data_IF_716388578341
#
_entry.id   IF_716388578341
#
_cell.length_a   1.000
_cell.length_b   1.000
_cell.length_c   1.000
_cell.angle_alpha   90.00
_cell.angle_beta   90.00
_cell.angle_gamma   90.00
#
_symmetry.space_group_name_H-M   'P 1'
#
loop_
_entity.id
_entity.type
_entity.pdbx_description
1 polymer ?
#
# COMPACT_ATOMS: atom_id res chain seq x y z
N UNK A 1 -32.30 -8.30 -26.24
CA UNK A 1 -31.25 -9.28 -26.41
C UNK A 1 -30.19 -8.56 -26.55
N UNK A 2 -29.04 -8.55 -26.35
CA UNK A 2 -27.77 -8.67 -26.08
C UNK A 2 -27.14 -7.92 -25.64
N UNK A 3 -26.59 -8.06 -24.70
CA UNK A 3 -25.59 -8.34 -23.70
C UNK A 3 -24.59 -6.95 -24.14
N UNK A 4 -23.98 -5.71 -23.22
CA UNK A 4 -22.46 -5.46 -24.21
C UNK A 4 -21.81 -5.19 -22.80
N UNK A 5 -21.58 -5.78 -21.82
CA UNK A 5 -20.23 -5.88 -20.58
C UNK A 5 -18.95 -5.49 -20.95
N UNK A 6 -18.40 -4.13 -21.35
CA UNK A 6 -16.81 -4.50 -21.86
C UNK A 6 -16.00 -4.38 -21.45
N UNK A 7 -15.39 -5.49 -20.98
CA UNK A 7 -14.33 -5.86 -20.13
C UNK A 7 -13.28 -5.40 -20.67
N UNK A 8 -12.54 -4.24 -19.42
CA UNK A 8 -11.11 -3.86 -20.19
C UNK A 8 -10.39 -5.29 -19.80
N UNK A 9 -9.57 -5.58 -21.02
CA UNK A 9 -8.41 -6.83 -20.96
C UNK A 9 -7.30 -5.27 -20.13
N UNK A 10 -6.41 -6.39 -19.30
CA UNK A 10 -5.74 -5.82 -18.19
C UNK A 10 -4.55 -6.56 -19.17
N UNK A 11 -2.86 -5.11 -19.30
CA UNK A 11 -1.83 -5.77 -19.83
C UNK A 11 -1.42 -6.16 -19.25
N UNK A 12 -1.63 -7.85 -19.05
CA UNK A 12 -0.23 -8.75 -19.18
C UNK A 12 1.38 -8.32 -18.64
N UNK A 13 1.85 -8.13 -19.31
CA UNK A 13 3.46 -7.42 -19.29
C UNK A 13 3.66 -6.33 -18.33
N UNK A 14 2.44 -5.18 -18.62
CA UNK A 14 2.63 -4.16 -17.98
C UNK A 14 2.02 -3.72 -16.03
N UNK A 15 1.35 -4.88 -15.81
CA UNK A 15 0.95 -5.55 -14.39
C UNK A 15 2.50 -6.09 -13.81
N UNK A 16 2.90 -6.98 -14.60
CA UNK A 16 4.24 -7.72 -14.08
C UNK A 16 5.83 -7.04 -14.26
N UNK A 17 5.72 -6.14 -15.22
CA UNK A 17 6.64 -4.96 -15.10
C UNK A 17 6.32 -4.15 -14.46
N UNK A 18 5.25 -3.54 -13.63
CA UNK A 18 5.11 -2.64 -12.67
C UNK A 18 5.01 -3.64 -11.67
N UNK A 19 4.67 -4.56 -10.86
CA UNK A 19 4.78 -5.31 -10.07
C UNK A 19 6.65 -5.42 -9.79
N UNK A 20 7.40 -5.39 -10.82
CA UNK A 20 8.99 -5.88 -10.85
C UNK A 20 9.43 -4.37 -10.05
N UNK A 21 9.09 -3.14 -10.72
CA UNK A 21 9.30 -1.92 -10.63
C UNK A 21 8.51 -1.62 -9.19
N UNK A 22 7.62 -1.81 -8.62
CA UNK A 22 6.99 -1.84 -7.12
C UNK A 22 7.94 -2.64 -6.38
N UNK A 23 8.99 -3.49 -6.43
CA UNK A 23 9.44 -4.80 -5.84
C UNK A 23 10.58 -3.75 -5.82
N UNK A 24 11.85 -3.22 -6.84
CA UNK A 24 12.60 -2.30 -6.46
C UNK A 24 12.34 -0.95 -5.99
N UNK A 25 11.46 -0.97 -5.57
CA UNK A 25 11.10 0.58 -5.08
C UNK A 25 10.42 0.39 -3.43
N UNK A 26 9.99 -0.95 -3.10
CA UNK A 26 9.35 -1.44 -1.62
C UNK A 26 10.11 -2.36 -0.80
N UNK A 27 10.87 -2.83 -2.09
CA UNK A 27 11.76 -3.97 -1.40
C UNK A 27 12.79 -3.28 -0.48
N UNK A 28 13.50 -2.13 -0.94
CA UNK A 28 14.54 -1.32 -0.42
C UNK A 28 13.68 -0.14 1.02
N UNK A 29 12.96 -0.13 1.05
CA UNK A 29 12.33 0.61 1.96
C UNK A 29 13.77 1.16 3.62
N UNK A 30 13.82 2.74 3.77
CA UNK A 30 14.44 2.61 5.05
C UNK A 30 13.75 3.07 6.14
N UNK A 31 14.17 1.99 7.13
CA UNK A 31 13.11 2.87 8.34
C UNK A 31 13.45 4.31 9.12
N UNK A 32 12.39 5.17 9.61
CA UNK A 32 12.40 5.98 10.61
C UNK A 32 11.66 5.73 11.72
N UNK A 33 12.65 5.27 12.41
CA UNK A 33 12.03 5.58 14.18
C UNK A 33 11.92 6.55 15.08
N UNK A 34 10.93 7.32 14.15
CA UNK A 34 10.80 8.56 15.48
C UNK A 34 9.97 8.74 16.72
N UNK A 35 8.85 7.00 16.47
CA UNK A 35 8.67 6.81 18.00
C UNK A 35 9.12 5.60 18.22
N UNK A 36 9.01 4.72 19.30
CA UNK A 36 9.34 3.15 19.76
C UNK A 36 8.22 2.70 20.61
N UNK A 37 7.61 1.94 20.45
CA UNK A 37 6.64 1.07 21.51
C UNK A 37 5.59 1.16 20.48
N UNK A 38 4.75 0.43 20.66
CA UNK A 38 2.70 0.31 20.44
C UNK A 38 2.30 -0.50 21.50
N UNK A 39 0.92 -0.36 21.51
CA UNK A 39 -0.22 -1.41 22.14
C UNK A 39 -0.63 -2.11 21.34
N UNK A 40 -0.29 -3.46 22.03
CA UNK A 40 -1.28 -4.57 20.98
C UNK A 40 -2.60 -4.00 20.84
N UNK A 41 -3.57 -4.44 19.75
CA UNK A 41 -4.79 -4.42 19.69
C UNK A 41 -5.78 -5.48 18.49
N UNK A 42 -5.14 -6.26 17.65
CA UNK A 42 -5.10 -7.34 17.15
C UNK A 42 -4.52 -8.63 17.19
N UNK A 43 -5.11 -9.57 16.38
CA UNK A 43 -4.41 -10.67 16.19
C UNK A 43 -2.72 -10.66 16.02
N UNK A 44 -2.83 -10.07 14.74
CA UNK A 44 -1.04 -9.11 14.03
C UNK A 44 -0.16 -9.32 15.03
N UNK A 45 -0.65 -8.53 16.15
CA UNK A 45 0.29 -8.10 17.73
C UNK A 45 0.83 -9.11 18.18
N UNK A 46 0.00 -10.85 17.92
CA UNK A 46 0.42 -11.77 19.46
C UNK A 46 2.01 -12.38 18.71
N UNK A 47 2.50 -12.20 17.56
CA UNK A 47 3.68 -12.53 17.36
C UNK A 47 4.33 -11.52 16.43
N UNK A 48 4.41 -10.01 16.76
CA UNK A 48 4.72 -8.91 16.01
C UNK A 48 5.88 -8.95 16.24
N UNK A 49 6.82 -8.54 15.03
CA UNK A 49 8.21 -8.38 14.96
C UNK A 49 8.67 -6.66 15.37
N UNK A 50 7.24 -5.70 16.04
CA UNK A 50 7.77 -4.49 16.69
C UNK A 50 8.34 -4.76 17.73
N UNK A 51 8.04 -6.06 18.66
CA UNK A 51 8.16 -6.39 19.75
C UNK A 51 9.71 -6.54 19.77
N UNK A 52 10.54 -7.16 18.98
CA UNK A 52 11.64 -7.40 18.53
C UNK A 52 12.57 -6.31 18.51
N UNK A 53 11.85 -5.64 17.76
CA UNK A 53 12.66 -4.45 16.98
C UNK A 53 12.79 -3.23 18.28
N UNK A 54 11.83 -3.39 19.16
CA UNK A 54 11.88 -2.67 20.66
C UNK A 54 12.74 -2.93 21.77
N UNK A 55 12.95 -4.37 21.61
CA UNK A 55 13.74 -5.22 22.38
C UNK A 55 15.22 -5.00 21.78
N UNK A 56 15.33 -4.89 20.43
CA UNK A 56 16.78 -4.50 19.79
C UNK A 56 16.97 -3.66 19.88
N UNK A 57 15.98 -2.20 19.90
CA UNK A 57 16.41 -0.80 20.43
C UNK A 57 17.07 -0.75 21.93
N UNK A 58 16.39 -1.42 23.02
CA UNK A 58 16.67 -1.59 24.47
C UNK A 58 17.87 -1.76 24.64
N UNK A 59 17.98 -2.98 24.52
CA UNK A 59 19.59 -3.39 24.38
C UNK A 59 20.60 -2.46 23.61
N UNK A 60 20.42 -1.58 22.46
CA UNK A 60 21.45 -0.51 22.01
C UNK A 60 21.53 0.64 23.02
N UNK A 61 20.46 0.98 23.88
CA UNK A 61 20.62 1.61 24.67
C UNK A 61 20.91 1.61 26.02
N UNK A 62 21.63 0.08 26.28
CA UNK A 62 21.96 -0.25 27.65
C UNK A 62 20.58 -0.50 28.53
N UNK A 63 19.00 -0.75 28.17
CA UNK A 63 18.32 -0.65 28.83
C UNK A 63 17.84 -2.85 28.37
N UNK A 64 17.20 -2.96 29.83
CA UNK A 64 16.88 -4.31 29.68
C UNK A 64 15.70 -5.16 28.68
N UNK A 65 15.67 -5.59 28.09
CA UNK A 65 14.74 -6.54 27.05
C UNK A 65 13.29 -6.50 28.33
N UNK A 66 12.16 -6.45 27.41
CA UNK A 66 10.96 -6.46 27.73
C UNK A 66 9.68 -7.57 26.91
N UNK A 67 9.00 -8.30 27.74
CA UNK A 67 7.95 -9.34 28.07
C UNK A 67 6.98 -9.03 26.41
N UNK A 68 6.48 -8.03 26.99
CA UNK A 68 5.32 -7.13 25.96
C UNK A 68 5.42 -6.13 25.84
N UNK A 69 5.24 -5.31 24.10
CA UNK A 69 5.42 -3.60 23.77
C UNK A 69 4.67 -3.11 24.94
N UNK A 70 5.78 -1.60 24.87
CA UNK A 70 5.37 -0.90 25.76
C UNK A 70 5.01 0.19 25.30
N UNK A 71 3.90 1.18 25.55
CA UNK A 71 3.48 2.51 24.89
C UNK A 71 4.11 2.97 24.06
N UNK A 72 4.05 4.00 22.87
CA UNK A 72 5.15 4.41 22.00
C UNK A 72 5.37 5.83 22.90
N UNK A 73 6.88 5.83 22.49
CA UNK A 73 7.81 6.87 23.22
C UNK A 73 7.99 7.48 21.73
N UNK A 74 8.18 9.21 21.73
CA UNK A 74 8.79 10.20 21.00
C UNK A 74 10.23 9.63 21.42
N UNK A 75 10.99 9.13 20.11
CA UNK A 75 12.77 9.29 19.79
C UNK A 75 12.86 10.88 19.34
N UNK A 76 13.13 12.04 20.85
CA UNK A 76 13.71 12.70 20.05
C UNK A 76 15.03 12.70 19.34
N UNK A 77 16.00 11.92 19.64
CA UNK A 77 17.00 11.89 18.91
C UNK A 77 17.00 11.49 17.54
N UNK A 78 16.07 10.30 17.29
CA UNK A 78 15.81 10.54 15.96
C UNK A 78 15.29 11.21 14.88
N UNK A 79 14.50 12.38 15.46
CA UNK A 79 14.11 13.19 14.58
C UNK A 79 14.75 13.96 14.03
N UNK A 80 15.96 14.24 13.93
CA UNK A 80 17.09 14.61 13.33
C UNK A 80 17.78 13.82 11.87
N UNK A 81 17.55 12.50 12.39
CA UNK A 81 17.45 11.73 11.13
C UNK A 81 17.27 11.75 9.99
N UNK A 82 15.84 12.68 9.61
CA UNK A 82 15.19 12.97 8.18
C UNK A 82 16.00 12.97 7.73
N UNK A 83 17.03 14.31 7.96
CA UNK A 83 18.13 15.13 7.17
C UNK A 83 18.78 14.37 6.72
N UNK A 84 19.42 12.79 6.83
CA UNK A 84 20.23 12.13 6.12
C UNK A 84 19.70 11.47 5.41
N UNK A 85 17.94 11.37 5.16
CA UNK A 85 17.61 10.70 3.96
C UNK A 85 17.67 11.07 2.13
N UNK A 86 18.50 10.58 1.43
CA UNK A 86 18.23 10.59 0.16
C UNK A 86 16.99 10.73 -0.26
N UNK A 87 17.32 11.97 -1.26
CA UNK A 87 15.98 12.05 -2.36
C UNK A 87 15.03 10.75 -2.95
N UNK A 88 15.81 9.58 -3.72
CA UNK A 88 15.80 8.82 -3.85
C UNK A 88 15.16 7.14 -2.86
N UNK A 89 15.11 7.83 -1.40
CA UNK A 89 14.71 7.08 -0.56
C UNK A 89 13.51 7.11 -0.43
N UNK A 90 12.50 5.56 -0.06
CA UNK A 90 11.51 5.43 0.40
C UNK A 90 11.37 5.38 1.47
N UNK A 91 10.97 5.74 2.83
CA UNK A 91 11.24 6.18 4.21
C UNK A 91 10.20 5.52 4.88
N UNK A 92 10.01 4.29 5.40
CA UNK A 92 9.25 3.93 5.88
C UNK A 92 9.15 4.65 7.72
N UNK A 93 8.08 4.84 8.32
CA UNK A 93 7.96 5.81 9.26
C UNK A 93 7.33 5.07 10.61
N UNK A 94 7.85 4.79 11.59
CA UNK A 94 7.63 4.28 12.59
C UNK A 94 7.41 2.72 13.02
N UNK A 95 8.52 2.26 12.04
CA UNK A 95 8.03 0.34 11.62
C UNK A 95 8.57 -0.33 12.91
N UNK A 96 7.17 -1.26 13.14
CA UNK A 96 7.01 -1.94 14.54
C UNK A 96 6.75 -0.93 15.54
N UNK A 97 6.31 0.04 15.42
CA UNK A 97 5.62 1.00 16.06
C UNK A 97 4.19 1.34 15.23
N UNK A 98 3.23 2.45 16.07
CA UNK A 98 1.91 2.48 15.63
C UNK A 98 2.37 4.52 16.12
N UNK A 99 1.80 5.16 14.87
CA UNK A 99 2.26 6.24 15.26
C UNK A 99 0.78 7.12 15.49
N UNK A 100 -0.14 6.48 15.17
CA UNK A 100 -1.39 7.27 15.91
C UNK A 100 -1.75 6.41 17.43
N UNK A 101 -1.23 5.50 17.95
CA UNK A 101 -1.53 5.26 19.11
C UNK A 101 -2.08 6.41 19.96
N UNK A 102 -3.03 6.21 20.83
CA UNK A 102 -3.43 7.65 21.76
C UNK A 102 -2.04 7.84 22.80
N UNK A 103 -1.25 6.73 23.18
CA UNK A 103 -0.23 7.52 23.73
C UNK A 103 0.93 8.79 23.19
N UNK A 104 0.73 8.58 22.39
CA UNK A 104 1.30 9.86 21.16
C UNK A 104 0.90 10.84 21.37
N UNK A 105 0.88 12.26 21.49
CA UNK A 105 0.20 13.40 21.61
C UNK A 105 0.24 14.37 20.24
N UNK A 106 -0.78 14.77 20.05
CA UNK A 106 -1.43 15.47 18.84
C UNK A 106 0.06 16.24 18.72
N UNK A 107 0.67 17.16 20.18
CA UNK A 107 2.11 17.80 19.46
C UNK A 107 3.30 17.11 19.11
N UNK A 108 3.18 15.97 19.17
CA UNK A 108 3.96 15.19 19.03
C UNK A 108 4.12 14.79 17.14
N UNK A 109 2.34 14.48 17.28
CA UNK A 109 2.22 13.85 15.52
C UNK A 109 2.42 15.10 14.81
N UNK A 110 2.18 17.01 15.45
CA UNK A 110 2.38 17.70 14.60
C UNK A 110 4.26 18.08 14.05
N UNK A 111 4.63 17.66 15.44
CA UNK A 111 6.57 17.80 15.13
C UNK A 111 6.71 16.92 14.35
N UNK A 112 6.40 15.31 14.25
CA UNK A 112 6.87 14.60 12.95
C UNK A 112 6.40 14.81 11.75
N UNK A 113 5.34 15.10 11.41
CA UNK A 113 4.83 15.87 10.36
C UNK A 113 5.25 17.12 9.57
N UNK A 114 5.79 17.95 10.57
CA UNK A 114 6.28 18.93 10.49
C UNK A 114 7.75 18.94 10.08
N UNK A 115 8.29 17.86 10.68
CA UNK A 115 9.99 17.23 10.19
C UNK A 115 9.54 16.23 8.74
N UNK A 116 8.50 16.38 8.30
CA UNK A 116 8.72 15.04 7.24
C UNK A 116 8.08 16.45 6.28
N UNK A 117 7.31 17.64 6.27
CA UNK A 117 7.06 18.51 5.46
C UNK A 117 8.35 19.40 5.27
N UNK A 118 9.56 19.25 5.71
CA UNK A 118 10.49 20.01 5.90
C UNK A 118 11.38 19.24 4.47
N UNK A 119 10.80 17.88 4.10
CA UNK A 119 11.55 16.82 3.19
C UNK A 119 10.64 16.97 2.04
N UNK A 120 10.34 17.74 1.20
CA UNK A 120 9.13 17.52 0.15
C UNK A 120 9.67 16.60 -0.80
N UNK A 121 11.07 16.18 -0.76
CA UNK A 121 11.93 15.47 -2.14
C UNK A 121 12.25 14.09 -1.91
N UNK A 122 11.55 13.68 -0.41
CA UNK A 122 11.55 12.29 0.06
C UNK A 122 10.25 11.76 0.29
N UNK A 123 9.88 10.08 0.12
CA UNK A 123 8.88 9.94 -0.21
C UNK A 123 9.08 9.06 1.02
N UNK A 124 7.53 9.57 2.24
CA UNK A 124 7.42 8.61 3.45
C UNK A 124 6.07 7.70 3.42
N UNK A 125 5.95 6.49 3.87
CA UNK A 125 4.97 5.76 3.74
C UNK A 125 4.72 5.38 6.08
N UNK A 126 3.99 5.47 5.70
CA UNK A 126 3.40 4.71 7.64
C UNK A 126 2.18 4.16 7.50
N UNK A 127 1.81 3.23 8.32
CA UNK A 127 0.85 2.01 8.14
C UNK A 127 0.36 2.31 9.91
N UNK A 128 -1.05 2.14 10.00
CA UNK A 128 -1.58 2.47 11.40
C UNK A 128 -2.95 1.15 11.58
N UNK A 129 -2.68 0.54 12.63
CA UNK A 129 -4.14 -0.23 13.38
C UNK A 129 -4.83 0.89 13.87
N UNK A 130 -4.51 2.24 14.39
CA UNK A 130 -5.50 3.40 14.82
C UNK A 130 -6.23 4.11 13.50
N UNK A 131 -6.52 3.53 12.85
CA UNK A 131 -7.14 4.11 11.87
C UNK A 131 -8.35 5.66 11.79
N UNK A 132 -9.31 5.29 12.50
CA UNK A 132 -10.42 6.69 13.10
C UNK A 132 -9.52 7.61 13.71
N UNK A 133 -8.45 7.51 14.70
CA UNK A 133 -7.44 7.96 14.93
C UNK A 133 -6.78 9.03 13.92
N UNK A 134 -6.20 8.16 13.00
CA UNK A 134 -5.34 8.88 11.96
C UNK A 134 -6.30 10.01 11.02
N UNK A 135 -8.01 9.24 10.93
CA UNK A 135 -8.86 9.96 10.06
C UNK A 135 -9.22 11.34 10.84
N UNK A 136 -9.19 11.10 11.90
CA UNK A 136 -9.70 12.19 12.51
C UNK A 136 -8.64 13.49 12.76
N UNK A 137 -7.51 13.16 12.87
CA UNK A 137 -6.64 14.25 13.69
C UNK A 137 -5.98 14.63 12.22
N UNK A 138 -5.79 14.21 10.99
CA UNK A 138 -5.43 14.36 9.46
C UNK A 138 -6.56 15.21 8.60
N UNK A 139 -8.23 14.46 9.22
CA UNK A 139 -8.82 15.78 8.79
C UNK A 139 -9.22 17.04 9.26
N UNK A 140 -8.66 16.70 11.09
CA UNK A 140 -8.83 18.27 11.62
C UNK A 140 -7.70 19.19 10.91
N UNK A 141 -6.42 18.63 10.53
CA UNK A 141 -5.31 19.45 9.91
C UNK A 141 -5.86 19.74 8.14
N UNK A 142 -6.51 19.31 7.82
CA UNK A 142 -7.26 19.84 6.21
C UNK A 142 -8.30 20.73 6.51
N UNK A 143 -9.14 20.57 7.63
CA UNK A 143 -10.25 21.74 7.54
C UNK A 143 -9.72 23.08 8.35
N UNK A 144 -9.24 22.95 9.27
CA UNK A 144 -9.02 23.95 10.10
C UNK A 144 -7.52 24.56 10.05
N UNK A 145 -7.32 25.60 9.27
CA UNK A 145 -6.29 26.60 9.07
C UNK A 145 -5.53 26.83 10.25
N UNK A 146 -4.02 27.25 10.09
CA UNK A 146 -3.39 27.69 11.67
C UNK A 146 -4.18 29.42 11.36
N UNK A 147 -4.37 29.24 13.05
CA UNK A 147 -5.08 30.42 13.33
C UNK A 147 -4.03 31.36 14.21
N UNK A 148 -3.43 32.65 13.84
CA UNK A 148 -2.77 33.59 14.10
C UNK A 148 -2.51 33.85 15.70
N UNK A 149 -1.54 33.23 16.63
CA UNK A 149 -1.05 33.09 17.66
C UNK A 149 -1.37 31.64 18.37
N UNK A 150 -1.65 31.03 17.50
CA UNK A 150 -2.05 29.38 17.71
C UNK A 150 -0.51 28.69 17.60
N UNK A 151 -0.27 27.60 17.72
CA UNK A 151 1.06 26.53 17.77
C UNK A 151 0.98 26.34 16.29
N UNK A 152 1.77 26.39 15.52
CA UNK A 152 1.98 26.13 14.10
C UNK A 152 1.42 24.41 13.90
N UNK A 153 0.22 24.45 13.13
CA UNK A 153 0.21 22.88 12.78
C UNK A 153 0.89 22.81 11.22
N UNK A 154 1.01 21.40 10.59
CA UNK A 154 1.14 20.97 9.34
C UNK A 154 0.19 21.35 8.17
N UNK A 155 0.33 21.30 7.29
CA UNK A 155 -0.47 21.47 6.37
C UNK A 155 -0.79 20.26 6.11
N UNK A 156 -2.04 20.11 5.38
CA UNK A 156 -2.08 18.17 4.80
C UNK A 156 -3.16 18.57 3.65
N UNK A 157 -3.54 18.05 2.66
CA UNK A 157 -2.46 16.52 2.73
C UNK A 157 -0.68 17.32 2.46
N UNK A 158 0.01 15.87 2.79
CA UNK A 158 1.22 16.33 1.72
C UNK A 158 1.36 15.44 0.90
N UNK A 159 2.19 15.93 -0.64
CA UNK A 159 2.36 15.25 -1.85
C UNK A 159 3.70 13.99 -1.74
N UNK A 160 4.02 14.43 -0.35
CA UNK A 160 5.34 13.18 -0.48
C UNK A 160 4.93 12.35 0.59
N UNK A 161 4.27 12.11 0.84
CA UNK A 161 3.32 11.19 1.94
C UNK A 161 2.33 9.84 1.28
N UNK A 162 2.75 8.69 1.70
CA UNK A 162 1.56 7.98 1.42
C UNK A 162 1.36 7.32 2.84
N UNK A 163 -0.04 7.26 2.73
CA UNK A 163 -0.76 6.55 4.24
C UNK A 163 -1.10 5.32 3.74
N UNK A 164 -1.34 4.35 4.74
CA UNK A 164 -2.22 2.95 5.06
C UNK A 164 -2.32 2.58 6.39
N UNK A 165 -3.39 1.46 5.90
CA UNK A 165 -3.97 0.58 7.48
C UNK A 165 -3.23 -0.65 7.16
N UNK A 166 -3.07 -1.35 8.03
CA UNK A 166 -2.42 -2.67 8.24
C UNK A 166 -3.86 -3.38 8.81
N UNK A 167 -4.22 -4.69 8.36
CA UNK A 167 -4.86 -5.39 8.52
C UNK A 167 -4.50 -7.00 8.18
N UNK A 168 -5.58 -7.68 8.94
CA UNK A 168 -5.14 -9.13 9.07
C UNK A 168 -6.49 -10.27 9.29
N UNK A 169 -7.25 -9.75 8.78
CA UNK A 169 -8.67 -10.47 8.40
C UNK A 169 -9.73 -9.44 8.09
N UNK A 170 -11.14 -10.58 7.76
CA UNK A 170 -12.11 -9.50 7.32
C UNK A 170 -12.51 -8.66 8.53
N UNK A 171 -12.79 -8.82 9.28
CA UNK A 171 -12.96 -8.28 10.72
C UNK A 171 -12.30 -6.76 10.88
N UNK A 172 -11.13 -6.88 11.08
CA UNK A 172 -10.40 -5.60 10.95
C UNK A 172 -10.10 -4.99 9.60
N UNK A 173 -10.93 -5.75 8.44
CA UNK A 173 -10.61 -5.02 7.41
C UNK A 173 -12.13 -3.59 7.48
N UNK A 174 -13.27 -4.81 7.51
CA UNK A 174 -14.08 -4.05 7.70
C UNK A 174 -14.46 -2.61 8.80
N UNK A 175 -13.54 -2.50 10.21
CA UNK A 175 -13.29 -1.62 11.35
C UNK A 175 -12.28 -0.70 10.60
N UNK A 176 -11.40 -0.79 9.48
CA UNK A 176 -10.43 0.52 9.28
C UNK A 176 -10.38 0.94 8.34
N UNK A 177 -10.87 -0.40 7.22
CA UNK A 177 -10.85 0.19 5.48
C UNK A 177 -12.12 1.43 5.34
N UNK A 178 -13.13 2.29 6.14
CA UNK A 178 -14.09 3.19 5.74
C UNK A 178 -13.16 4.27 6.28
N UNK A 179 -12.59 4.28 7.47
CA UNK A 179 -11.77 5.54 7.60
C UNK A 179 -10.64 5.85 7.05
N UNK A 180 -9.77 5.06 6.22
CA UNK A 180 -9.18 5.06 5.34
C UNK A 180 -9.25 5.84 3.73
N UNK A 181 -10.21 5.43 3.40
CA UNK A 181 -11.70 6.15 2.28
C UNK A 181 -12.13 7.45 2.43
N UNK A 182 -12.43 7.79 3.81
CA UNK A 182 -12.70 9.22 4.56
C UNK A 182 -11.15 10.44 4.60
N UNK A 183 -10.44 9.43 5.11
CA UNK A 183 -9.10 10.11 5.04
C UNK A 183 -8.76 11.60 3.96
N UNK A 184 -8.22 12.56 4.31
CA UNK A 184 -7.86 13.39 3.42
C UNK A 184 -6.53 12.79 2.80
N UNK A 185 -5.79 12.00 1.71
CA UNK A 185 -4.64 12.08 1.37
C UNK A 185 -4.36 11.76 0.01
N UNK A 186 -3.53 11.93 -0.86
CA UNK A 186 -2.76 12.09 -1.87
C UNK A 186 -2.48 10.26 -2.48
N UNK A 187 -2.33 9.87 -1.49
CA UNK A 187 -2.11 8.31 -2.23
C UNK A 187 -2.51 7.24 -0.57
N UNK A 188 -3.24 6.09 -0.69
CA UNK A 188 -4.01 5.15 0.08
C UNK A 188 -3.58 3.62 -0.12
N UNK A 189 -2.48 3.33 0.94
CA UNK A 189 -2.81 1.77 0.88
C UNK A 189 -3.40 0.85 1.88
N UNK A 190 -3.73 -0.25 1.16
CA UNK A 190 -4.57 -1.03 1.83
C UNK A 190 -3.09 -2.52 2.06
N UNK A 191 -2.75 -2.01 3.56
CA UNK A 191 -1.72 -3.41 3.69
C UNK A 191 -2.39 -4.79 4.52
N UNK A 192 -2.55 -6.07 3.92
CA UNK A 192 -2.79 -6.89 4.19
C UNK A 192 -1.47 -7.55 4.62
N UNK A 193 -1.43 -7.15 5.79
CA UNK A 193 0.12 -8.02 6.43
C UNK A 193 -0.20 -7.81 8.15
N UNK A 194 0.17 -9.07 8.29
CA UNK A 194 -0.03 -10.35 7.99
C UNK A 194 -1.33 -10.45 7.99
N UNK A 195 -1.26 -11.83 6.65
CA UNK A 195 -2.50 -11.91 6.20
C UNK A 195 -3.23 -13.16 7.16
N UNK A 196 -3.94 -13.30 8.20
CA UNK A 196 -4.43 -14.33 9.51
C UNK A 196 -5.84 -15.19 8.88
N UNK A 197 -6.83 -13.97 7.76
CA UNK A 197 -7.94 -14.68 7.56
C UNK A 197 -8.15 -14.37 6.24
N UNK A 198 -9.47 -15.02 5.47
CA UNK A 198 -9.92 -14.45 4.67
C UNK A 198 -10.82 -12.96 4.63
N UNK A 199 -10.52 -12.40 3.50
CA UNK A 199 -11.11 -11.15 3.25
C UNK A 199 -11.78 -10.89 2.27
N UNK A 200 -12.67 -9.90 2.36
CA UNK A 200 -13.50 -9.62 1.59
C UNK A 200 -13.42 -8.24 1.01
N UNK A 201 -12.38 -8.09 0.13
CA UNK A 201 -11.87 -6.56 -0.39
C UNK A 201 -12.92 -5.97 -1.31
N UNK A 202 -13.84 -7.14 -1.86
CA UNK A 202 -15.26 -5.48 -2.80
C UNK A 202 -15.92 -5.00 -2.57
N UNK A 203 -16.44 -5.04 -1.08
CA UNK A 203 -17.61 -5.06 0.17
C UNK A 203 -17.40 -4.95 1.33
N UNK A 204 -18.04 -3.98 2.02
CA UNK A 204 -17.46 -3.29 3.30
C UNK A 204 -19.18 -3.48 3.27
N UNK A 205 -20.02 -3.30 4.30
CA UNK A 205 -21.33 -2.93 5.05
C UNK A 205 -21.09 -2.21 5.89
N UNK A 206 -21.65 -1.12 5.85
CA UNK A 206 -21.37 0.24 6.64
C UNK A 206 -22.14 0.10 8.23
N UNK A 207 -21.91 0.98 8.81
CA UNK A 207 -23.11 0.81 10.29
C UNK A 207 -24.21 1.35 10.05
N UNK A 208 -24.28 2.19 8.54
CA UNK A 208 -25.83 2.73 8.46
C UNK A 208 -26.44 1.69 7.57
N UNK A 209 -25.58 0.54 7.51
CA UNK A 209 -26.22 -0.56 6.30
C UNK A 209 -26.52 -0.01 5.04
N UNK A 210 -25.48 0.89 4.65
CA UNK A 210 -24.62 1.16 3.46
C UNK A 210 -23.83 0.36 3.18
N UNK A 211 -23.68 0.16 1.44
CA UNK A 211 -22.73 -0.63 1.23
C UNK A 211 -20.97 0.32 0.44
N UNK A 212 -20.01 0.12 1.07
CA UNK A 212 -19.07 0.74 0.65
C UNK A 212 -18.39 -0.52 -0.64
N UNK A 213 -17.76 -0.51 -1.75
CA UNK A 213 -17.12 -0.87 -2.19
C UNK A 213 -16.01 -0.53 -2.81
N UNK A 214 -15.02 -0.86 -2.35
CA UNK A 214 -13.63 -0.39 -2.02
C UNK A 214 -12.92 0.20 -3.22
N UNK A 215 -12.79 -0.95 -3.98
CA UNK A 215 -12.47 -1.44 -5.57
C UNK A 215 -13.15 -0.44 -6.81
N UNK A 216 -14.22 -0.27 -6.01
CA UNK A 216 -15.43 0.25 -7.06
C UNK A 216 -15.28 2.19 -7.21
N UNK A 217 -15.04 2.36 -5.83
CA UNK A 217 -15.00 4.25 -5.15
C UNK A 217 -16.23 4.19 -4.79
N UNK A 218 -17.06 3.60 -4.69
CA UNK A 218 -18.59 4.11 -4.33
C UNK A 218 -18.93 3.87 -3.36
N UNK A 219 -20.54 4.62 -3.02
CA UNK A 219 -20.81 3.59 -1.41
C UNK A 219 -22.78 3.92 -2.16
N UNK A 220 -22.91 2.44 -2.16
CA UNK A 220 -24.46 2.55 -2.54
C UNK A 220 -25.44 2.22 -1.54
N UNK A 221 -26.44 2.71 -1.52
CA UNK A 221 -27.32 2.99 -0.13
C UNK A 221 -27.99 1.82 -0.30
N UNK A 222 -28.53 1.91 1.06
CA UNK A 222 -29.45 1.06 1.53
C UNK A 222 -30.75 1.80 1.68
N UNK A 223 -31.85 0.46 1.19
CA UNK A 223 -32.91 0.99 0.32
C UNK A 223 -34.29 0.55 1.71
N UNK A 224 -33.43 -0.26 2.73
CA UNK A 224 -34.62 -0.54 3.48
C UNK A 224 -34.58 -2.26 3.30
N UNK A 225 -35.87 -1.96 4.49
CA UNK A 225 -35.73 -3.52 5.01
C UNK A 225 -37.86 -3.76 4.42
N UNK A 226 -37.47 -4.83 3.17
CA UNK A 226 -38.88 -5.31 3.10
C UNK A 226 -40.25 -5.59 4.02
N UNK A 227 -41.19 -6.00 3.84
CA UNK A 227 -42.16 -6.84 4.61
C UNK A 227 -41.73 -8.16 5.57
N UNK A 228 -41.30 -8.87 4.52
CA UNK A 228 -41.09 -10.19 5.11
C UNK A 228 -39.18 -10.32 5.63
N UNK A 229 -38.67 -9.00 6.10
CA UNK A 229 -37.10 -8.79 6.91
C UNK A 229 -36.12 -9.01 6.02
N UNK A 230 -36.53 -8.86 4.88
CA UNK A 230 -35.43 -9.16 3.81
C UNK A 230 -34.84 -7.68 3.25
N UNK A 231 -33.64 -7.29 3.67
CA UNK A 231 -32.77 -6.21 3.30
C UNK A 231 -32.53 -6.03 1.85
N UNK A 232 -33.04 -4.70 1.11
CA UNK A 232 -32.39 -4.36 0.00
C UNK A 232 -31.82 -3.10 -0.20
N UNK A 233 -30.97 -2.82 -1.15
CA UNK A 233 -30.32 -2.02 -1.50
C UNK A 233 -30.13 -0.94 -2.96
N UNK A 234 -30.24 -0.21 -2.88
CA UNK A 234 -30.48 0.91 -4.17
C UNK A 234 -29.69 -0.01 -5.90
N UNK A 235 -29.96 0.29 -6.62
CA UNK A 235 -29.19 -0.29 -7.55
C UNK A 235 -27.40 0.47 -7.76
N UNK A 236 -26.91 0.02 -8.45
CA UNK A 236 -24.88 0.04 -8.18
C UNK A 236 -25.00 1.25 -9.13
N UNK A 237 -25.92 1.64 -10.17
CA UNK A 237 -25.12 2.63 -11.13
C UNK A 237 -25.65 4.04 -10.17
N UNK A 238 -26.52 4.18 -9.41
CA UNK A 238 -26.84 5.41 -8.76
C UNK A 238 -26.22 5.19 -7.55
N UNK A 239 -24.89 5.49 -6.75
CA UNK A 239 -24.48 5.62 -5.96
C UNK A 239 -24.86 6.38 -5.19
N UNK A 240 -24.84 6.42 -3.49
CA UNK A 240 -24.74 7.19 -2.69
C UNK A 240 -23.67 8.29 -2.86
N UNK A 241 -22.86 8.18 -2.87
CA UNK A 241 -21.59 8.83 -2.97
C UNK A 241 -20.27 7.63 -3.43
N UNK A 242 -19.38 9.00 -4.58
CA UNK A 242 -18.10 8.57 -5.07
C UNK A 242 -16.99 8.45 -3.33
N UNK A 243 -16.26 7.43 -3.57
CA UNK A 243 -14.75 7.24 -2.38
C UNK A 243 -13.90 7.05 -3.36
N UNK A 244 -12.41 7.69 -2.60
CA UNK A 244 -11.67 7.57 -3.75
C UNK A 244 -11.27 5.73 -2.89
N UNK A 245 -10.44 5.36 -4.54
CA UNK A 245 -10.04 3.76 -4.26
C UNK A 245 -8.58 3.34 -3.84
N UNK A 246 -8.67 2.60 -3.33
CA UNK A 246 -6.74 2.04 -2.46
C UNK A 246 -6.17 2.72 -4.02
N UNK A 247 -5.13 3.59 -3.71
CA UNK A 247 -3.57 3.57 -4.76
C UNK A 247 -3.06 2.57 -4.66
N UNK A 248 -3.11 1.69 -3.72
CA UNK A 248 -2.16 0.16 -3.78
C UNK A 248 -2.29 -0.78 -2.85
N UNK A 249 -2.74 -1.93 -2.90
CA UNK A 249 -2.59 -3.13 -2.13
C UNK A 249 -1.20 -3.69 -2.03
N UNK A 250 -0.90 -3.91 -0.54
CA UNK A 250 0.06 -4.51 0.01
C UNK A 250 -0.15 -5.98 0.41
N UNK A 251 0.13 -7.18 0.24
CA UNK A 251 -0.42 -8.20 0.61
C UNK A 251 0.84 -9.62 1.51
N UNK A 252 1.38 -9.66 2.51
CA UNK A 252 2.26 -10.39 3.04
C UNK A 252 1.57 -11.18 4.04
N UNK A 253 2.49 -12.34 3.83
CA UNK A 253 2.52 -13.37 5.55
C UNK A 253 3.16 -12.84 6.20
N UNK A 254 2.93 -13.54 7.69
CA UNK A 254 3.84 -13.19 9.09
C UNK A 254 4.84 -13.22 9.12
N UNK A 255 6.22 -12.62 9.84
CA UNK A 255 7.36 -12.71 10.03
C UNK A 255 7.60 -12.75 11.36
N UNK A 256 8.60 -13.52 11.46
CA UNK A 256 9.18 -14.19 12.63
C UNK A 256 9.18 -15.28 12.59
N UNK A 257 9.96 -16.03 14.35
CA UNK A 257 9.91 -17.74 14.47
C UNK A 257 8.73 -17.96 14.90
N UNK A 258 7.42 -17.11 15.08
CA UNK A 258 6.26 -17.71 15.62
C UNK A 258 5.33 -17.41 14.21
N UNK A 259 5.80 -16.89 13.16
CA UNK A 259 4.93 -16.74 12.20
C UNK A 259 3.87 -17.30 11.43
N UNK A 260 2.75 -17.35 11.47
CA UNK A 260 1.57 -17.97 10.98
C UNK A 260 1.50 -17.78 9.67
N UNK A 261 1.48 -18.93 8.58
CA UNK A 261 1.41 -18.91 6.77
C UNK A 261 -0.28 -18.72 6.52
N UNK A 262 -0.01 -17.50 5.65
CA UNK A 262 -1.46 -17.83 5.11
C UNK A 262 -2.18 -18.23 4.34
N UNK A 263 -3.07 -19.06 3.91
CA UNK A 263 -3.99 -19.58 3.05
C UNK A 263 -3.83 -19.08 1.83
N UNK A 264 -2.95 -19.89 0.84
CA UNK A 264 -2.71 -19.13 -0.48
C UNK A 264 -4.51 -18.35 -1.31
N UNK A 265 -5.41 -19.58 -1.11
CA UNK A 265 -6.70 -18.76 -1.92
C UNK A 265 -6.90 -17.42 -1.23
N UNK A 266 -6.83 -17.31 -0.14
CA UNK A 266 -6.80 -15.64 0.39
C UNK A 266 -5.99 -14.69 -0.25
N UNK A 267 -5.18 -15.19 -0.80
CA UNK A 267 -4.12 -13.90 -1.22
C UNK A 267 -4.61 -13.66 -2.79
N UNK A 268 -4.74 -15.16 -3.50
CA UNK A 268 -5.46 -15.25 -4.73
C UNK A 268 -6.63 -14.42 -5.08
N UNK A 269 -7.68 -14.80 -3.80
CA UNK A 269 -8.99 -14.15 -4.09
C UNK A 269 -8.75 -12.70 -3.88
N UNK A 270 -7.83 -11.78 -2.98
CA UNK A 270 -7.49 -10.81 -3.32
C UNK A 270 -7.01 -9.81 -4.54
N UNK A 271 -6.06 -10.53 -4.85
CA UNK A 271 -5.23 -9.99 -6.29
C UNK A 271 -6.08 -10.17 -7.47
N UNK A 272 -7.01 -11.46 -7.44
CA UNK A 272 -8.09 -11.15 -8.47
C UNK A 272 -9.40 -10.48 -8.17
N UNK A 273 -9.90 -10.25 -7.18
CA UNK A 273 -10.55 -8.75 -7.21
C UNK A 273 -10.41 -7.38 -7.49
N UNK A 274 -8.89 -7.32 -6.76
CA UNK A 274 -8.16 -5.99 -7.02
C UNK A 274 -7.69 -5.66 -8.01
N UNK A 275 -7.10 -7.20 -9.40
CA UNK A 275 -7.09 -7.18 -10.90
C UNK A 275 -8.43 -6.67 -11.36
N UNK A 276 -9.23 -7.04 -11.06
CA UNK A 276 -10.96 -6.61 -11.37
C UNK A 276 -11.42 -5.13 -11.86
N UNK A 277 -10.64 -4.46 -10.78
CA UNK A 277 -10.92 -3.18 -10.36
C UNK A 277 -9.29 -2.15 -10.74
N UNK A 278 -8.73 -2.75 -11.55
CA UNK A 278 -7.19 -2.06 -11.88
C UNK A 278 -6.56 -1.50 -10.60
N UNK A 279 -6.72 -1.96 -9.58
CA UNK A 279 -6.11 -1.89 -8.14
C UNK A 279 -4.74 -2.41 -8.11
N UNK A 280 -3.45 -1.54 -8.22
CA UNK A 280 -2.27 -2.64 -8.45
C UNK A 280 -2.24 -3.01 -6.99
N UNK A 281 -1.62 -4.53 -6.71
CA UNK A 281 -0.82 -5.05 -6.12
C UNK A 281 0.31 -5.58 -6.06
N UNK A 282 0.71 -5.55 -4.61
CA UNK A 282 2.59 -5.68 -4.48
C UNK A 282 2.11 -7.14 -3.21
N UNK A 283 2.38 -7.98 -3.70
CA UNK A 283 2.92 -9.37 -2.59
C UNK A 283 4.16 -9.30 -2.74
N UNK A 284 4.71 -9.34 -1.19
CA UNK A 284 5.99 -8.70 -0.56
C UNK A 284 6.42 -10.18 0.07
N UNK A 285 5.61 -11.16 -0.12
CA UNK A 285 5.87 -12.98 -0.06
C UNK A 285 5.38 -13.35 1.35
N UNK A 286 5.50 -14.50 1.80
CA UNK A 286 4.88 -15.34 2.29
C UNK A 286 5.21 -15.13 4.00
N UNK A 287 5.89 -14.12 4.25
CA UNK A 287 6.58 -13.89 5.72
C UNK A 287 8.08 -14.85 5.68
N UNK A 288 8.01 -15.77 7.08
CA UNK A 288 8.77 -16.39 7.61
C UNK A 288 8.45 -17.64 7.26
N UNK A 289 7.23 -18.08 6.41
CA UNK A 289 7.33 -19.50 6.32
C UNK A 289 7.04 -19.94 4.49
N UNK A 290 7.66 -20.69 4.13
CA UNK A 290 7.14 -20.72 2.51
C UNK A 290 6.68 -22.62 1.99
N UNK A 291 5.75 -21.95 1.47
CA UNK A 291 4.54 -23.19 0.47
C UNK A 291 5.55 -24.41 -0.12
N UNK A 292 5.47 -25.76 0.57
CA UNK A 292 5.89 -26.73 -0.63
C UNK A 292 4.93 -27.59 -0.89
N UNK A 293 5.62 -28.04 -2.18
CA UNK A 293 4.64 -29.05 -2.94
C UNK A 293 4.55 -30.31 -2.68
N UNK A 294 5.80 -31.04 -2.30
CA UNK A 294 5.98 -32.15 -1.55
C UNK A 294 7.14 -32.20 -0.36
N UNK A 295 5.80 -32.38 0.76
CA UNK A 295 6.63 -31.79 2.00
C UNK A 295 6.99 -33.67 2.47
N UNK A 296 8.27 -33.34 3.35
CA UNK A 296 8.81 -34.42 4.08
C UNK A 296 7.96 -34.32 5.38
N UNK A 297 6.77 -35.23 5.43
CA UNK A 297 5.89 -35.71 6.38
C UNK A 297 6.18 -36.40 7.52
N UNK A 298 8.17 -37.19 7.35
CA UNK A 298 8.47 -38.03 8.10
C UNK A 298 9.59 -37.09 9.11
N UNK A 299 10.27 -36.07 8.35
CA UNK A 299 11.39 -35.95 8.73
C UNK A 299 11.63 -34.31 8.81
N UNK A 300 10.76 -33.33 8.47
CA UNK A 300 10.64 -32.26 8.37
C UNK A 300 9.86 -31.94 10.04
N UNK A 301 10.76 -31.15 10.94
CA UNK A 301 10.21 -30.78 12.04
C UNK A 301 9.87 -29.48 12.20
N UNK A 302 10.08 -28.75 10.99
CA UNK A 302 9.59 -27.06 10.85
C UNK A 302 8.37 -27.15 10.00
N UNK A 303 7.77 -28.47 9.93
CA UNK A 303 6.74 -28.54 8.90
C UNK A 303 5.20 -27.90 9.21
N UNK A 304 4.53 -27.44 8.56
CA UNK A 304 3.42 -26.66 9.26
C UNK A 304 2.41 -26.86 8.25
N UNK A 305 1.05 -27.51 8.83
CA UNK A 305 0.21 -27.58 7.50
C UNK A 305 -0.71 -26.45 8.16
N UNK A 306 -1.46 -25.99 7.20
CA UNK A 306 -2.76 -25.37 7.33
C UNK A 306 -4.09 -26.13 7.06
N UNK A 307 -4.67 -26.42 7.39
CA UNK A 307 -6.32 -26.31 7.17
C UNK A 307 -7.04 -25.98 5.70
N UNK A 308 -7.78 -26.81 5.04
CA UNK A 308 -8.65 -26.13 3.97
C UNK A 308 -9.19 -24.72 3.94
N UNK A 309 -9.67 -24.62 4.96
CA UNK A 309 -10.49 -23.32 5.92
C UNK A 309 -9.47 -22.12 5.98
N UNK A 310 -8.09 -22.39 6.08
CA UNK A 310 -7.20 -21.47 6.67
C UNK A 310 -6.75 -21.43 8.28
N UNK A 311 -7.93 -21.62 8.80
CA UNK A 311 -7.70 -21.31 10.27
C UNK A 311 -7.14 -21.62 11.25
N UNK A 312 -7.17 -23.31 10.87
CA UNK A 312 -5.99 -24.75 11.58
C UNK A 312 -5.42 -24.70 10.92
N UNK A 313 -3.93 -24.93 12.50
CA UNK A 313 -2.32 -24.61 11.82
C UNK A 313 -1.79 -25.73 12.56
N UNK A 314 -1.14 -26.44 12.09
CA UNK A 314 -0.38 -27.56 13.20
C UNK A 314 0.77 -28.26 12.79
N UNK A 315 1.36 -28.33 13.70
CA UNK A 315 2.93 -28.75 13.75
C UNK A 315 3.46 -29.87 13.22
N UNK A 316 3.60 -30.74 12.66
CA UNK A 316 4.42 -32.33 12.43
C UNK A 316 3.04 -33.43 12.73
N UNK A 317 3.09 -34.19 11.84
CA UNK A 317 2.16 -35.18 12.01
C UNK A 317 1.98 -35.98 13.43
N UNK A 318 0.86 -35.44 14.04
CA UNK A 318 0.66 -35.78 15.58
C UNK A 318 -0.22 -35.08 16.15
N UNK A 319 -0.09 -33.96 15.92
CA UNK A 319 -1.25 -32.73 16.72
C UNK A 319 -2.84 -33.43 16.31
N UNK A 320 -3.46 -32.93 17.29
CA UNK A 320 -5.22 -33.27 17.45
C UNK A 320 -5.85 -32.12 16.35
N UNK A 321 -4.91 -30.99 16.30
CA UNK A 321 -4.87 -29.93 14.92
C UNK A 321 -4.78 -30.51 13.55
N UNK A 322 -4.31 -31.68 13.84
CA UNK A 322 -3.56 -32.28 12.06
C UNK A 322 -4.80 -33.27 12.05
N UNK A 323 -5.08 -33.84 12.70
CA UNK A 323 -6.04 -35.18 12.84
C UNK A 323 -7.67 -34.60 12.10
N UNK A 324 -7.65 -33.20 12.90
CA UNK A 324 -9.20 -32.63 11.86
C UNK A 324 -9.11 -31.83 10.87
N UNK A 325 -7.58 -31.71 10.54
CA UNK A 325 -7.41 -31.28 9.21
C UNK A 325 -7.39 -32.06 8.31
N UNK A 326 -6.74 -33.41 8.23
CA UNK A 326 -7.25 -34.48 7.39
C UNK A 326 -7.91 -34.98 7.60
N UNK A 327 -8.65 -35.14 8.18
CA UNK A 327 -10.46 -35.56 7.99
C UNK A 327 -11.42 -35.14 7.14
N UNK A 328 -11.14 -34.00 6.84
CA UNK A 328 -12.69 -33.58 5.50
C UNK A 328 -12.95 -34.16 4.27
N UNK A 329 -11.69 -35.24 4.01
CA UNK A 329 -11.99 -35.79 2.77
C UNK A 329 -12.00 -35.22 1.43
N UNK A 330 -11.77 -33.82 1.36
CA UNK A 330 -11.18 -32.85 0.07
C UNK A 330 -9.79 -33.00 0.20
N UNK A 331 -9.41 -32.89 -0.80
CA UNK A 331 -8.08 -33.02 -1.10
C UNK A 331 -7.86 -31.61 -0.87
N UNK A 332 -6.77 -31.29 -0.15
CA UNK A 332 -6.71 -29.37 0.29
C UNK A 332 -5.99 -29.01 0.97
N UNK A 333 -5.29 -30.02 1.85
CA UNK A 333 -4.19 -28.71 3.04
C UNK A 333 -3.02 -28.30 2.18
N UNK A 334 -2.50 -27.41 2.74
CA UNK A 334 -1.11 -26.39 2.01
C UNK A 334 -0.33 -26.33 3.23
N UNK A 335 0.63 -26.93 2.31
CA UNK A 335 2.12 -27.44 3.74
C UNK A 335 2.73 -26.25 3.42
N UNK A 336 3.37 -26.03 4.55
CA UNK A 336 4.27 -24.79 4.69
C UNK A 336 5.86 -25.69 5.58
N UNK A 337 7.07 -25.26 4.94
CA UNK A 337 8.23 -25.48 5.80
C UNK A 337 8.94 -23.84 6.42
N UNK A 338 9.43 -24.46 7.57
CA UNK A 338 10.76 -22.43 7.94
C UNK A 338 11.72 -22.60 7.43
N UNK A 339 12.20 -22.73 6.21
CA UNK A 339 13.88 -22.43 5.79
C UNK A 339 14.92 -21.70 6.99
N UNK A 340 15.63 -22.57 7.48
CA UNK A 340 16.93 -22.08 8.18
C UNK A 340 17.42 -20.79 7.74
N UNK A 341 17.87 -20.21 8.85
CA UNK A 341 17.98 -19.02 8.70
C UNK A 341 18.43 -18.03 7.66
N UNK A 342 19.28 -18.80 6.57
CA UNK A 342 20.41 -18.02 5.89
C UNK A 342 19.46 -17.85 4.67
N UNK A 343 17.90 -18.62 4.18
CA UNK A 343 17.64 -17.92 3.47
C UNK A 343 16.25 -16.57 3.62
N UNK A 344 16.54 -15.26 3.23
CA UNK A 344 15.51 -14.58 2.89
C UNK A 344 13.70 -14.94 2.44
N UNK A 345 12.47 -15.00 2.82
CA UNK A 345 11.81 -15.93 2.72
C UNK A 345 10.53 -14.96 1.43
N UNK A 346 11.50 -13.67 1.41
CA UNK A 346 10.35 -12.66 0.67
C UNK A 346 11.20 -13.44 -0.49
N UNK A 347 12.39 -13.39 -0.94
CA UNK A 347 12.76 -14.27 -2.14
C UNK A 347 11.71 -15.29 -2.84
N UNK A 348 11.08 -16.34 -2.19
CA UNK A 348 10.35 -17.05 -2.56
C UNK A 348 8.60 -17.04 -3.22
N UNK A 349 8.65 -16.40 -4.27
CA UNK A 349 7.50 -16.17 -5.26
C UNK A 349 7.17 -17.30 -5.82
N UNK A 350 5.62 -17.47 -6.26
CA UNK A 350 4.48 -18.16 -6.46
C UNK A 350 3.95 -18.40 -7.47
N UNK A 351 4.22 -19.19 -8.24
CA UNK A 351 4.32 -20.67 -7.99
C UNK A 351 5.82 -21.50 -9.00
N UNK A 352 6.14 -22.30 -8.47
CA UNK A 352 7.08 -23.26 -9.31
C UNK A 352 6.14 -23.71 -9.83
N UNK A 353 5.82 -23.37 -11.17
CA UNK A 353 5.45 -23.88 -12.35
C UNK A 353 5.55 -23.34 -13.72
N UNK A 354 6.61 -23.69 -14.76
CA UNK A 354 6.82 -23.65 -15.64
C UNK A 354 5.63 -23.45 -16.52
N UNK A 355 4.56 -22.03 -16.89
CA UNK A 355 3.78 -21.56 -17.80
C UNK A 355 4.02 -22.24 -19.15
N UNK A 356 4.20 -23.68 -19.45
CA UNK A 356 4.03 -23.98 -20.64
C UNK A 356 2.06 -24.45 -20.77
N UNK A 357 1.47 -23.40 -21.10
CA UNK A 357 0.21 -23.05 -21.84
C UNK A 357 0.21 -22.02 -22.17
N UNK A 358 0.48 -21.19 -23.18
CA UNK A 358 -0.75 -20.26 -23.93
C UNK A 358 -1.81 -20.43 -23.81
N UNK A 359 -3.11 -19.73 -23.92
CA UNK A 359 -4.04 -19.36 -25.14
C UNK A 359 -4.24 -17.80 -25.36
N UNK A 360 -4.80 -17.59 -26.49
CA UNK A 360 -4.63 -16.31 -27.50
C UNK A 360 -6.02 -15.06 -26.45
N UNK A 361 -5.74 -14.16 -27.20
CA UNK A 361 -6.46 -13.62 -28.12
C UNK A 361 -6.55 -12.20 -28.29
N UNK A 362 -6.09 -11.82 -29.52
CA UNK A 362 -5.96 -10.00 -30.48
C UNK A 362 -7.08 -9.50 -30.50
N UNK A 363 -7.77 -8.09 -30.38
CA UNK A 363 -8.07 -6.83 -31.27
C UNK A 363 -8.58 -6.00 -30.32
N UNK A 364 -8.81 -4.56 -30.83
CA UNK A 364 -8.40 -3.34 -30.23
C UNK A 364 -10.40 -2.39 -30.53
N UNK A 365 -9.89 -1.54 -29.40
CA UNK A 365 -11.05 -0.56 -29.46
C UNK A 365 -10.62 0.86 -28.27
N UNK A 366 -10.85 1.90 -29.45
CA UNK A 366 -11.36 2.73 -29.89
C UNK A 366 -11.66 3.71 -28.66
N UNK A 367 -11.03 5.07 -28.51
CA UNK A 367 -11.39 6.29 -27.89
C UNK A 367 -12.71 6.64 -28.51
N UNK A 368 -13.42 7.05 -26.71
CA UNK A 368 -14.71 7.18 -26.69
C UNK A 368 -14.73 8.97 -27.06
N UNK A 369 -16.13 9.68 -27.40
CA UNK A 369 -16.58 10.91 -27.71
C UNK A 369 -16.97 12.11 -26.77
N UNK A 370 -16.68 13.10 -27.09
CA UNK A 370 -17.33 14.32 -26.02
C UNK A 370 -18.51 14.24 -26.30
N UNK A 371 -19.78 13.38 -26.70
CA UNK A 371 -21.35 12.86 -26.88
C UNK A 371 -21.91 12.81 -26.01
N UNK A 372 -20.74 11.64 -25.25
CA UNK A 372 -21.35 10.71 -23.62
C UNK A 372 -21.57 11.57 -22.85
N UNK A 373 -22.37 12.78 -22.69
CA UNK A 373 -22.41 13.53 -21.64
C UNK A 373 -23.72 13.71 -21.38
N UNK A 374 -24.47 13.49 -19.89
CA UNK A 374 -25.90 13.40 -19.93
C UNK A 374 -26.45 15.45 -19.81
N UNK A 375 -27.36 15.43 -20.22
CA UNK A 375 -28.33 17.03 -20.29
C UNK A 375 -27.71 17.44 -18.61
N UNK A 376 -28.18 16.88 -17.85
CA UNK A 376 -28.56 17.09 -16.19
C UNK A 376 -26.67 17.68 -16.11
N UNK A 377 -25.93 16.50 -16.68
CA UNK A 377 -24.19 17.14 -16.10
C UNK A 377 -23.90 18.47 -16.95
N UNK A 378 -24.40 18.28 -18.24
CA UNK A 378 -24.32 19.42 -18.72
C UNK A 378 -24.69 20.71 -17.91
N UNK A 379 -25.76 21.22 -17.35
CA UNK A 379 -26.50 21.67 -16.81
C UNK A 379 -25.86 22.44 -15.58
N UNK A 380 -25.64 21.23 -14.89
CA UNK A 380 -24.25 21.10 -13.64
C UNK A 380 -23.15 22.09 -14.09
N UNK A 381 -22.89 21.69 -14.81
CA UNK A 381 -21.34 22.02 -15.54
C UNK A 381 -21.56 23.74 -16.09
N UNK A 382 -22.60 23.96 -16.68
CA UNK A 382 -22.79 25.40 -16.86
C UNK A 382 -22.93 25.90 -15.92
N UNK A 383 -23.55 25.38 -14.64
CA UNK A 383 -23.66 26.50 -13.13
C UNK A 383 -22.43 26.30 -12.33
N UNK A 384 -21.49 25.25 -12.73
CA UNK A 384 -20.35 25.24 -12.06
C UNK A 384 -19.44 26.10 -12.97
N UNK A 385 -19.30 26.14 -14.16
CA UNK A 385 -18.55 26.96 -14.86
C UNK A 385 -19.05 28.73 -14.72
N UNK A 386 -20.57 28.71 -14.66
CA UNK A 386 -20.98 30.62 -14.38
C UNK A 386 -19.92 30.73 -13.16
N UNK A 387 -20.25 29.88 -11.99
CA UNK A 387 -19.78 30.08 -10.47
C UNK A 387 -18.19 30.09 -10.45
N UNK A 388 -17.64 29.38 -11.84
CA UNK A 388 -16.26 29.49 -11.69
C UNK A 388 -15.55 30.35 -12.21
N UNK A 389 -16.73 31.11 -13.25
CA UNK A 389 -16.44 32.29 -14.54
C UNK A 389 -16.28 33.15 -13.45
N UNK A 390 -17.30 33.60 -12.16
CA UNK A 390 -17.60 34.46 -11.59
C UNK A 390 -16.69 34.60 -10.56
N UNK A 391 -15.82 33.41 -9.65
CA UNK A 391 -14.78 33.29 -9.07
C UNK A 391 -12.96 33.64 -9.79
N UNK A 392 -13.80 33.15 -10.50
CA UNK A 392 -12.43 33.67 -11.65
C UNK A 392 -12.50 34.93 -12.05
N UNK A 393 -13.54 35.74 -12.39
CA UNK A 393 -13.47 36.97 -12.14
C UNK A 393 -12.97 38.00 -11.16
N UNK A 394 -13.81 37.56 -9.60
CA UNK A 394 -13.28 38.05 -8.52
C UNK A 394 -11.74 37.66 -8.47
N UNK A 395 -11.26 37.19 -8.46
CA UNK A 395 -9.86 36.25 -8.60
C UNK A 395 -8.60 37.18 -9.15
N UNK A 396 -8.91 37.39 -11.09
CA UNK A 396 -8.55 38.16 -12.02
C UNK A 396 -8.63 39.55 -11.45
N UNK A 397 -9.51 40.19 -11.00
CA UNK A 397 -9.52 41.48 -10.88
C UNK A 397 -8.36 41.94 -9.17
N UNK A 398 -7.95 40.59 -8.67
CA UNK A 398 -7.19 40.95 -7.53
C UNK A 398 -5.85 40.07 -8.04
N UNK A 399 -5.26 39.48 -9.12
CA UNK A 399 -4.40 38.84 -9.96
C UNK A 399 -3.56 39.84 -11.11
N UNK A 400 -4.23 40.93 -11.10
CA UNK A 400 -3.76 41.30 -12.35
C UNK A 400 -2.48 42.33 -11.78
N UNK A 401 -2.44 42.55 -10.60
CA UNK A 401 -1.26 43.63 -10.62
C UNK A 401 0.68 42.68 -10.47
N UNK A 402 0.28 41.14 -10.50
CA UNK A 402 1.97 40.56 -10.68
C UNK A 402 2.10 39.96 -11.79
N UNK A 403 2.76 39.98 -12.50
CA UNK A 403 3.02 39.66 -14.06
C UNK A 403 4.31 39.05 -13.86
N UNK A 404 4.44 37.89 -14.64
CA UNK A 404 5.44 37.27 -15.30
C UNK A 404 7.03 36.49 -14.91
N UNK A 405 7.27 35.69 -15.49
CA UNK A 405 8.29 34.70 -16.38
C UNK A 405 8.78 33.49 -16.05
N UNK A 406 9.27 32.59 -17.14
CA UNK A 406 9.55 31.27 -17.07
C UNK A 406 10.65 31.43 -18.40
N UNK A 407 11.12 30.16 -18.55
CA UNK A 407 11.80 29.17 -17.66
C UNK A 407 13.40 29.06 -18.51
N UNK A 408 14.20 27.66 -18.72
CA UNK A 408 13.93 25.85 -18.81
C UNK A 408 14.87 25.30 -18.12
N UNK A 409 14.96 24.09 -17.13
CA UNK A 409 15.05 22.78 -18.07
C UNK A 409 14.62 21.48 -16.90
N UNK A 410 13.67 20.97 -17.59
CA UNK A 410 13.18 19.96 -17.00
C UNK A 410 13.35 18.36 -17.56
N UNK A 411 14.05 17.64 -17.47
CA UNK A 411 13.94 16.36 -17.87
C UNK A 411 14.32 14.75 -17.69
N UNK A 412 13.97 14.87 -16.06
CA UNK A 412 13.86 13.28 -16.08
C UNK A 412 12.02 13.49 -15.49
N UNK A 413 11.75 14.29 -14.23
CA UNK A 413 10.22 13.82 -14.24
C UNK A 413 9.47 14.66 -15.11
N UNK A 414 9.44 14.93 -16.24
CA UNK A 414 8.83 14.76 -17.79
C UNK A 414 8.64 13.58 -17.96
N UNK A 415 9.91 12.48 -17.77
CA UNK A 415 9.58 10.97 -18.40
C UNK A 415 8.73 10.24 -17.19
N UNK A 416 8.58 10.40 -16.32
CA UNK A 416 8.17 9.68 -15.16
C UNK A 416 6.38 9.98 -15.80
N UNK A 417 6.32 11.11 -15.44
CA UNK A 417 4.51 11.98 -16.26
C UNK A 417 4.26 11.27 -17.61
N UNK A 418 5.69 11.40 -18.51
CA UNK A 418 4.82 10.96 -19.73
C UNK A 418 4.96 9.48 -20.32
N UNK A 419 5.37 8.55 -19.13
CA UNK A 419 5.14 7.16 -18.91
C UNK A 419 3.84 6.89 -18.75
N UNK A 420 3.56 7.54 -17.30
CA UNK A 420 2.05 7.95 -16.99
C UNK A 420 0.71 7.95 -17.96
N UNK A 421 0.91 8.71 -18.72
CA UNK A 421 -0.15 9.61 -19.38
C UNK A 421 -0.13 9.33 -20.95
N UNK A 422 1.01 8.68 -21.37
CA UNK A 422 0.68 7.95 -23.10
C UNK A 422 0.33 6.76 -23.40
N UNK A 423 -0.56 6.79 -24.52
CA UNK A 423 -1.29 6.04 -25.22
C UNK A 423 -0.44 4.70 -25.65
N UNK A 424 -0.55 3.46 -24.94
CA UNK A 424 0.38 2.28 -25.21
C UNK A 424 0.97 1.94 -26.04
N UNK A 425 -0.17 2.74 -27.60
CA UNK A 425 0.67 2.23 -29.19
C UNK A 425 1.48 3.19 -29.52
N UNK A 426 1.97 3.85 -28.65
CA UNK A 426 3.20 5.15 -29.16
C UNK A 426 4.12 5.32 -28.12
N UNK A 427 4.45 4.50 -26.85
CA UNK A 427 5.47 3.84 -26.32
C UNK A 427 6.34 3.04 -27.60
N UNK A 428 7.72 3.83 -26.77
CA UNK A 428 9.45 3.00 -28.24
C UNK A 428 9.72 1.47 -27.39
N UNK A 429 9.21 1.23 -28.80
CA UNK A 429 9.99 -0.37 -28.02
C UNK A 429 11.04 -0.54 -28.49
N UNK A 430 11.65 -0.62 -27.61
CA UNK A 430 13.29 -0.69 -27.49
C UNK A 430 13.78 -1.91 -27.67
N UNK A 431 13.95 -2.13 -28.97
CA UNK A 431 15.23 -2.87 -29.74
C UNK A 431 16.12 -3.54 -28.76
N UNK A 432 16.51 -4.77 -28.60
CA UNK A 432 17.47 -4.93 -27.74
C UNK A 432 18.88 -5.66 -28.54
N UNK A 433 19.49 -3.92 -27.84
CA UNK A 433 21.23 -4.60 -29.01
C UNK A 433 22.04 -4.79 -27.61
N UNK A 434 22.07 -6.37 -28.22
CA UNK A 434 23.53 -7.07 -27.78
C UNK A 434 24.85 -6.45 -28.29
N UNK A 435 25.81 -5.82 -27.38
CA UNK A 435 27.36 -5.76 -27.58
C UNK A 435 28.04 -6.18 -26.48
N UNK A 436 28.99 -6.90 -26.47
CA UNK A 436 29.91 -7.62 -25.31
C UNK A 436 30.40 -6.75 -24.67
N UNK A 437 30.93 -7.39 -23.52
CA UNK A 437 32.09 -7.25 -22.08
C UNK A 437 33.27 -6.68 -23.14
N UNK A 438 33.78 -5.88 -23.18
CA UNK A 438 35.35 -5.39 -23.20
C UNK A 438 36.58 -4.54 -22.93
N UNK A 439 37.04 -4.46 -21.83
CA UNK A 439 37.92 -3.34 -21.32
C UNK A 439 38.13 -2.35 -21.60
N UNK A 440 38.34 -1.45 -20.89
CA UNK A 440 39.46 -0.32 -20.86
C UNK A 440 39.68 0.44 -19.33
N UNK A 441 40.61 -0.35 -18.74
CA UNK A 441 41.73 0.42 -17.95
C UNK A 441 42.21 1.56 -17.93
N UNK A 442 42.15 2.51 -17.37
CA UNK A 442 42.70 4.21 -17.46
C UNK A 442 44.28 3.82 -17.44
N UNK A 443 44.53 4.76 -18.36
CA UNK A 443 45.96 5.48 -17.90
C UNK A 443 46.34 7.10 -18.71
N UNK A 444 45.93 8.00 -18.46
CA UNK A 444 46.56 8.84 -18.79
C UNK A 444 46.50 10.34 -18.08
N UNK A 445 47.63 10.13 -17.22
CA UNK A 445 48.45 11.99 -16.43
C UNK A 445 48.51 12.92 -17.10
N UNK A 446 48.29 14.21 -16.92
CA UNK A 446 48.46 15.49 -17.44
C UNK A 446 49.69 16.09 -17.55
N UNK A 447 50.62 16.33 -18.52
CA UNK A 447 51.75 17.04 -18.91
C UNK A 447 52.01 18.07 -17.63
N UNK A 448 53.14 18.24 -16.98
CA UNK A 448 53.39 19.27 -16.53
C UNK A 448 54.76 19.88 -17.27
N UNK A 449 54.72 21.54 -17.63
CA UNK A 449 55.45 22.02 -17.89
C UNK A 449 55.63 23.67 -17.05
N UNK A 450 56.44 24.11 -16.44
CA UNK A 450 58.21 23.66 -16.54
C UNK A 450 59.04 25.08 -15.60
N UNK A 451 59.69 24.83 -15.30
CA UNK A 451 61.39 25.84 -14.98
C UNK A 451 62.46 25.41 -14.21
N UNK A 452 63.26 25.71 -15.00
CA UNK A 452 64.64 25.65 -14.63
C UNK A 452 65.27 26.12 -12.97
N UNK A 453 66.11 24.96 -12.97
CA UNK A 453 67.67 25.42 -12.87
C UNK A 453 68.23 25.82 -11.77
N UNK A 454 69.64 25.40 -11.24
CA UNK A 454 70.93 25.11 -10.56
C UNK A 454 70.23 24.65 -9.18
#
# INVERSE_FOLDING_TARGET
MSSDSTFQFIDLDAEQHRAELLFDVLGHEKPWYPVMGCRPVSSGCDHCVGLQLHNDWLRRNGRPTVATLQPPTLQQAEIGRVRAFAREDHVIVAPGSDLFDPAISDEQLDYIILTIASRPDVLFYWFTKHAERQRDYLLALSTYPNTPGTRPRPKWPLANVRIGISVEDNETYRARAPYLFETPAMFRIVRFEPVLGPIDVEKIELWSGDILWPLRGIVQAYGGTQQNGERFWLPLDEPLTHTPKPDLIIIGGERGEKARPPHPMWIRNIEKAARTWAVPVFFRGWGSCRPVVRPDLENDPTLVIVSIDGYHRGKGLGGATNFLATQSGLGGDVYFTRPSSEADPSLFYYPVVKLDARPEWFAPSQKQRITDISPAARDLAKLHARERYRLMQESRMQTEETVAVTPPKIAMGARLRGILNTPISELPVREILNTPIGELSGRNRPPKSGASND
#
